data_IF_440347736009
#
_entry.id   IF_440347736009
#
_cell.length_a   1.000
_cell.length_b   1.000
_cell.length_c   1.000
_cell.angle_alpha   90.00
_cell.angle_beta   90.00
_cell.angle_gamma   90.00
#
_symmetry.space_group_name_H-M   'P 1'
#
loop_
_entity.id
_entity.type
_entity.pdbx_description
1 polymer ?
#
# COMPACT_ATOMS: atom_id res chain seq x y z
N UNK A 1 -11.46 10.34 -7.84
CA UNK A 1 -10.88 10.80 -7.10
C UNK A 1 -9.37 10.94 -6.18
N UNK A 2 -8.29 11.38 -6.22
CA UNK A 2 -7.21 11.64 -5.25
C UNK A 2 -7.42 12.88 -4.71
N UNK A 3 -7.13 12.21 -3.16
CA UNK A 3 -7.10 13.34 -2.27
C UNK A 3 -5.82 13.22 -1.44
N UNK A 4 -5.01 14.17 -1.35
CA UNK A 4 -3.90 13.96 -1.07
C UNK A 4 -4.00 14.87 0.86
N UNK A 5 -3.69 14.19 1.78
CA UNK A 5 -3.56 14.60 3.04
C UNK A 5 -2.26 14.64 3.77
N UNK A 6 -1.59 16.01 4.44
CA UNK A 6 -0.31 16.34 4.25
C UNK A 6 0.39 15.20 5.40
N UNK A 7 -0.67 15.72 6.42
CA UNK A 7 0.10 15.08 7.85
C UNK A 7 -1.78 14.02 8.44
N UNK A 8 -1.52 13.36 8.43
CA UNK A 8 -2.57 12.02 8.95
C UNK A 8 -2.57 10.66 9.69
N UNK A 9 -3.42 10.38 10.04
CA UNK A 9 -3.38 8.58 10.35
C UNK A 9 -3.80 7.81 9.46
N UNK A 10 -3.40 6.63 9.03
CA UNK A 10 -4.05 6.38 7.55
C UNK A 10 -5.38 5.47 7.79
N UNK A 11 -4.67 5.05 8.99
CA UNK A 11 -6.13 4.35 9.59
C UNK A 11 -7.32 4.75 10.63
N UNK A 12 -7.00 6.29 10.52
CA UNK A 12 -8.03 7.02 10.75
C UNK A 12 -9.04 7.93 10.19
N UNK A 13 -9.13 8.19 8.93
CA UNK A 13 -9.44 8.90 8.12
C UNK A 13 -11.25 8.16 8.15
N UNK A 14 -12.18 8.78 8.42
CA UNK A 14 -13.85 9.00 8.55
C UNK A 14 -14.10 8.23 6.97
N UNK A 15 -14.58 6.98 7.51
CA UNK A 15 -15.42 6.17 5.93
C UNK A 15 -14.63 5.72 5.10
N UNK A 16 -13.25 5.28 5.40
CA UNK A 16 -12.19 4.96 4.77
C UNK A 16 -12.08 3.40 5.31
N UNK A 17 -12.13 2.26 4.99
CA UNK A 17 -11.63 1.09 5.75
C UNK A 17 -11.01 -0.06 4.95
N UNK A 18 -10.72 0.90 3.62
CA UNK A 18 -9.49 -0.36 2.73
C UNK A 18 -8.05 0.24 2.50
N UNK A 19 -7.19 0.01 2.63
CA UNK A 19 -5.78 0.60 2.76
C UNK A 19 -4.81 -0.21 1.71
N UNK A 20 -4.11 0.59 1.10
CA UNK A 20 -3.06 -0.35 0.55
C UNK A 20 -1.52 0.28 1.22
N UNK A 21 -0.22 -0.68 1.00
CA UNK A 21 0.73 -0.30 1.25
C UNK A 21 2.02 -0.84 0.13
N UNK A 22 3.30 -0.19 -0.05
CA UNK A 22 4.05 -0.86 -1.02
C UNK A 22 4.89 -1.85 -0.04
N UNK A 23 4.82 -2.79 -0.43
CA UNK A 23 6.33 -3.95 0.06
C UNK A 23 6.80 -4.22 -0.71
N UNK A 24 8.12 -5.37 0.15
CA UNK A 24 9.33 -5.76 -0.66
C UNK A 24 8.72 -7.38 -0.71
N UNK A 25 9.34 -8.67 -1.82
CA UNK A 25 9.05 -9.63 -1.70
C UNK A 25 9.96 -10.68 -0.77
N UNK A 26 10.42 -10.31 0.48
CA UNK A 26 11.77 -10.70 0.81
C UNK A 26 10.92 -10.85 2.16
N UNK A 27 9.88 -10.57 2.65
CA UNK A 27 9.12 -11.06 3.57
C UNK A 27 9.33 -10.43 4.67
N UNK A 28 9.94 -9.05 4.56
CA UNK A 28 9.81 -7.84 6.13
C UNK A 28 9.29 -6.49 5.79
N UNK A 29 8.44 -6.63 7.00
CA UNK A 29 7.52 -5.42 7.25
C UNK A 29 8.15 -4.98 8.80
N UNK A 30 9.44 -4.70 8.91
CA UNK A 30 10.38 -3.86 9.65
C UNK A 30 10.60 -2.61 9.66
N UNK A 31 10.30 -1.73 8.59
CA UNK A 31 10.55 -0.44 8.48
C UNK A 31 9.55 0.34 8.28
N UNK A 32 9.46 1.74 8.50
CA UNK A 32 8.52 2.79 8.15
C UNK A 32 7.16 2.35 8.17
N UNK A 33 5.94 2.78 7.75
CA UNK A 33 4.73 2.44 8.39
C UNK A 33 4.23 1.25 7.70
N UNK A 34 5.10 0.05 7.17
CA UNK A 34 4.94 -1.35 6.76
C UNK A 34 5.09 -1.72 7.94
N UNK A 35 6.00 -1.84 9.38
CA UNK A 35 5.50 -1.88 11.10
C UNK A 35 3.74 -1.67 11.33
N UNK A 36 3.63 -0.60 11.60
CA UNK A 36 2.41 -0.25 11.68
C UNK A 36 1.06 -1.49 10.86
N UNK A 37 1.44 -1.64 9.69
CA UNK A 37 0.53 -2.79 9.20
C UNK A 37 0.67 -4.43 9.48
N UNK A 38 2.13 -4.74 10.15
CA UNK A 38 2.17 -5.27 10.48
C UNK A 38 1.74 -5.64 11.84
N UNK A 39 1.93 -4.59 13.21
CA UNK A 39 0.99 -4.74 14.37
C UNK A 39 -0.21 -4.92 14.19
N UNK A 40 -0.83 -4.34 12.99
CA UNK A 40 -2.29 -4.08 13.14
C UNK A 40 -3.16 -5.66 12.37
N UNK A 41 -2.60 -6.37 11.60
CA UNK A 41 -3.00 -7.25 10.90
C UNK A 41 -2.06 -8.05 10.50
N UNK A 42 -1.54 -8.93 12.60
CA UNK A 42 -0.41 -9.88 12.35
C UNK A 42 -0.91 -11.22 11.16
N UNK A 43 -1.69 -11.75 11.26
CA UNK A 43 -2.12 -13.23 10.63
C UNK A 43 -2.00 -12.89 8.73
N UNK A 44 -1.99 -11.66 8.23
CA UNK A 44 -1.81 -10.53 6.86
C UNK A 44 0.05 -10.59 6.89
N UNK A 45 0.07 -10.21 8.16
CA UNK A 45 1.83 -10.33 7.86
C UNK A 45 2.29 -12.06 7.79
N UNK A 46 2.02 -12.67 8.25
CA UNK A 46 2.36 -14.26 8.37
C UNK A 46 2.08 -14.92 7.29
N UNK A 47 0.97 -14.44 6.52
CA UNK A 47 0.36 -15.18 5.06
C UNK A 47 1.29 -14.60 4.67
N UNK A 48 1.56 -13.05 4.15
CA UNK A 48 2.52 -12.65 3.45
C UNK A 48 4.10 -12.78 3.74
N UNK A 49 4.34 -13.21 4.69
CA UNK A 49 6.24 -13.85 4.50
C UNK A 49 6.01 -14.81 4.22
N UNK A 50 5.09 -16.37 4.40
CA UNK A 50 5.15 -17.52 3.72
C UNK A 50 5.14 -17.27 2.17
N UNK A 51 4.36 -16.61 1.24
CA UNK A 51 4.12 -16.12 0.26
C UNK A 51 5.34 -15.69 -0.44
N UNK A 52 6.31 -15.04 0.56
CA UNK A 52 7.89 -14.67 0.11
C UNK A 52 8.68 -15.66 -0.27
N UNK A 53 8.53 -16.69 1.41
CA UNK A 53 9.60 -17.83 1.29
C UNK A 53 9.27 -18.86 0.43
N UNK A 54 8.15 -18.81 -0.42
CA UNK A 54 7.83 -19.87 -1.21
C UNK A 54 7.74 -19.11 -3.08
N UNK A 55 8.45 -18.40 -2.81
CA UNK A 55 8.39 -17.66 -4.28
C UNK A 55 6.92 -17.15 -5.18
N UNK A 56 5.79 -17.05 -4.37
CA UNK A 56 4.73 -16.68 -4.41
C UNK A 56 3.86 -15.19 -4.44
N UNK A 57 5.35 -14.44 -3.92
CA UNK A 57 4.87 -12.92 -4.29
C UNK A 57 5.75 -12.08 -5.16
N UNK A 58 5.67 -11.91 -5.83
CA UNK A 58 6.94 -11.45 -7.08
C UNK A 58 6.41 -9.88 -7.23
N UNK A 59 7.83 -8.85 -7.99
CA UNK A 59 7.33 -7.85 -8.44
C UNK A 59 5.64 -7.37 -9.16
N UNK A 60 5.43 -6.72 -8.79
CA UNK A 60 3.91 -5.98 -9.79
C UNK A 60 2.80 -6.77 -9.14
N UNK A 61 2.69 -7.76 -7.85
CA UNK A 61 1.94 -8.55 -7.41
C UNK A 61 0.87 -7.62 -6.24
N UNK A 62 -0.55 -8.41 -6.10
CA UNK A 62 -0.98 -7.90 -5.37
C UNK A 62 -1.35 -8.69 -3.99
N UNK A 63 -1.20 -9.00 -2.91
CA UNK A 63 -1.82 -9.67 -1.59
C UNK A 63 -2.66 -8.90 -1.60
N UNK A 64 -4.13 -9.39 -1.92
CA UNK A 64 -5.33 -8.58 -0.97
C UNK A 64 -5.90 -9.88 0.34
N UNK A 65 -5.56 -8.57 1.49
CA UNK A 65 -6.13 -9.11 2.53
C UNK A 65 -7.27 -8.78 2.90
N UNK A 66 -8.38 -9.36 3.17
CA UNK A 66 -9.62 -9.34 3.59
C UNK A 66 -9.90 -9.06 4.94
N UNK A 67 -9.73 -8.22 5.78
CA UNK A 67 -9.84 -8.87 7.43
C UNK A 67 -11.73 -8.47 7.95
N UNK A 68 -12.26 -8.44 6.84
CA UNK A 68 -14.07 -8.59 7.15
C UNK A 68 -14.41 -7.17 6.75
N UNK A 69 -13.66 -6.01 7.46
CA UNK A 69 -14.17 -4.73 7.30
C UNK A 69 -13.85 -3.72 6.12
N UNK A 70 -13.29 -4.73 5.65
CA UNK A 70 -12.12 -3.82 4.17
C UNK A 70 -10.99 -4.74 4.06
N UNK A 71 -10.59 -4.09 2.89
CA UNK A 71 -9.24 -4.78 2.85
C UNK A 71 -7.83 -3.73 2.91
N UNK A 72 -6.93 -4.88 2.94
CA UNK A 72 -5.37 -4.63 2.88
C UNK A 72 -4.90 -5.01 1.83
N UNK A 73 -4.43 -3.74 0.76
CA UNK A 73 -3.82 -4.60 -0.54
C UNK A 73 -2.26 -4.08 -0.45
N UNK A 74 -1.82 -5.13 -0.10
CA UNK A 74 0.14 -5.60 -0.01
C UNK A 74 0.61 -5.51 -1.53
N UNK A 75 1.01 -4.39 -2.01
CA UNK A 75 1.49 -4.18 -3.57
C UNK A 75 2.74 -4.56 -3.75
N UNK A 76 3.40 -5.20 -4.53
CA UNK A 76 4.83 -5.76 -4.43
C UNK A 76 5.81 -4.95 -5.48
N UNK A 77 5.54 -3.74 -4.93
CA UNK A 77 6.50 -2.48 -5.26
C UNK A 77 8.25 -2.56 -5.57
N UNK A 78 8.86 -3.53 -4.79
CA UNK A 78 9.91 -3.83 -4.61
C UNK A 78 10.36 -5.46 -4.59
N UNK A 79 11.47 -5.95 -5.18
CA UNK A 79 12.13 -7.15 -4.70
C UNK A 79 12.77 -7.59 -3.28
N UNK A 80 13.55 -6.70 -3.09
CA UNK A 80 14.34 -6.53 -1.75
C UNK A 80 14.34 -5.26 -1.06
N UNK A 81 14.40 -5.40 0.08
CA UNK A 81 14.41 -4.36 1.37
C UNK A 81 15.31 -3.11 1.47
N UNK A 82 16.36 -3.69 0.86
CA UNK A 82 17.78 -3.45 1.33
C UNK A 82 18.85 -3.47 0.11
N UNK A 83 19.06 -4.27 -0.98
CA UNK A 83 19.68 -4.07 -1.66
C UNK A 83 19.30 -3.40 -3.02
N UNK A 84 20.03 -2.10 -3.62
CA UNK A 84 19.85 -1.25 -3.99
C UNK A 84 19.49 -1.61 -5.18
N UNK A 85 20.22 -2.31 -6.28
CA UNK A 85 19.46 -2.64 -7.25
C UNK A 85 17.74 -2.98 -7.11
N UNK A 86 17.59 -3.78 -6.15
CA UNK A 86 16.15 -4.50 -5.78
C UNK A 86 14.94 -3.29 -5.52
N UNK A 87 15.36 -2.21 -5.46
CA UNK A 87 14.56 -1.41 -4.49
C UNK A 87 13.23 -0.89 -5.47
N UNK A 88 12.05 -0.09 -4.97
CA UNK A 88 11.00 -0.17 -5.78
C UNK A 88 11.40 0.44 -7.41
N UNK A 89 10.38 0.10 -8.00
CA UNK A 89 10.85 0.77 -9.76
C UNK A 89 8.89 1.06 -10.10
N UNK A 90 9.19 1.89 -10.75
CA UNK A 90 7.74 2.53 -11.27
C UNK A 90 6.91 1.61 -12.10
N UNK A 91 7.54 0.93 -12.52
CA UNK A 91 6.92 -0.62 -13.61
C UNK A 91 5.72 -1.37 -12.24
N UNK A 92 7.03 -1.80 -11.09
CA UNK A 92 6.05 -2.66 -10.52
C UNK A 92 4.96 -2.05 -9.64
N UNK A 93 5.39 -0.47 -9.40
CA UNK A 93 3.75 0.42 -9.05
C UNK A 93 2.96 0.64 -9.81
N UNK A 94 3.17 0.71 -11.54
CA UNK A 94 2.28 0.73 -12.15
C UNK A 94 0.86 -0.51 -12.33
N UNK A 95 1.82 -1.63 -12.26
CA UNK A 95 1.41 -3.23 -12.45
C UNK A 95 0.49 -3.55 -11.29
N UNK A 96 1.40 -3.47 -9.84
CA UNK A 96 -0.10 -3.65 -8.45
C UNK A 96 -0.89 -2.93 -8.42
N UNK A 97 -0.96 -1.22 -9.00
CA UNK A 97 -1.66 -0.23 -8.98
C UNK A 97 -3.00 -0.80 -9.39
N UNK A 98 -2.76 -1.18 -10.49
CA UNK A 98 -3.52 -1.47 -11.75
C UNK A 98 -4.15 -2.78 -11.50
N UNK A 99 -3.65 -3.54 -10.60
CA UNK A 99 -4.10 -4.83 -10.49
C UNK A 99 -5.35 -4.82 -9.00
N UNK A 100 -4.75 -3.66 -8.04
CA UNK A 100 -5.14 -3.51 -7.23
C UNK A 100 -6.62 -2.73 -7.46
N UNK A 101 -6.33 -1.65 -8.28
CA UNK A 101 -8.00 -0.87 -8.50
C UNK A 101 -9.11 -2.50 -9.59
N UNK A 102 -8.34 -3.15 -10.14
CA UNK A 102 -9.42 -4.34 -11.07
C UNK A 102 -10.25 -4.78 -9.54
N UNK A 103 -9.28 -5.47 -8.72
CA UNK A 103 -10.00 -5.79 -7.62
C UNK A 103 -10.71 -4.96 -6.53
N UNK A 104 -10.21 -4.08 -6.22
CA UNK A 104 -11.32 -2.99 -5.98
C UNK A 104 -12.82 -2.57 -6.85
N UNK A 105 -12.33 -2.76 -7.57
CA UNK A 105 -13.75 -2.73 -8.68
C UNK A 105 -14.90 -3.80 -8.28
N UNK A 106 -14.09 -4.56 -8.16
CA UNK A 106 -14.65 -6.44 -8.49
C UNK A 106 -15.73 -6.27 -6.97
N UNK A 107 -14.52 -6.24 -5.57
CA UNK A 107 -14.92 -5.95 -4.29
C UNK A 107 -15.86 -4.77 -3.64
N UNK A 108 -16.15 -4.04 -4.71
CA UNK A 108 -16.89 -2.61 -4.56
C UNK A 108 -16.10 -1.89 -3.53
N UNK A 109 -15.14 -1.64 -3.47
CA UNK A 109 -13.94 -0.73 -2.34
C UNK A 109 -14.12 0.61 -3.23
N UNK A 110 -14.66 1.56 -2.49
CA UNK A 110 -14.96 2.79 -3.06
C UNK A 110 -13.59 3.51 -2.69
N UNK A 111 -13.04 3.36 -0.92
CA UNK A 111 -11.91 4.44 -1.22
C UNK A 111 -10.96 3.08 -0.41
N UNK A 112 -9.93 4.13 -0.98
CA UNK A 112 -8.34 3.30 -0.23
C UNK A 112 -7.42 4.46 0.28
N UNK A 113 -7.21 4.06 1.29
CA UNK A 113 -5.99 4.65 2.15
C UNK A 113 -4.66 4.12 1.87
N UNK A 114 -3.54 4.91 1.64
CA UNK A 114 -2.11 4.54 0.89
C UNK A 114 -1.32 5.94 1.39
N UNK A 115 -0.03 5.40 1.70
CA UNK A 115 0.99 6.50 1.52
C UNK A 115 1.41 6.89 0.54
N UNK A 116 2.97 7.35 0.62
CA UNK A 116 3.89 7.60 -0.85
C UNK A 116 4.48 6.51 -0.82
N UNK A 117 3.49 5.17 -1.50
CA UNK A 117 4.39 4.05 -1.94
C UNK A 117 5.60 3.79 -2.62
N UNK A 118 6.83 3.64 -2.49
CA UNK A 118 8.00 3.43 -3.24
C UNK A 118 8.75 4.69 -3.09
N UNK A 119 8.26 6.00 -2.25
CA UNK A 119 8.81 7.28 -2.47
C UNK A 119 9.93 7.07 -1.27
N UNK A 120 9.92 6.38 0.31
CA UNK A 120 10.51 6.37 1.32
C UNK A 120 11.56 5.48 1.16
N UNK A 121 11.83 4.31 1.90
CA UNK A 121 12.76 3.29 1.91
C UNK A 121 12.69 2.88 0.33
N UNK A 122 11.95 2.78 -0.70
CA UNK A 122 11.93 2.39 -1.96
C UNK A 122 12.66 3.03 -3.16
N UNK A 123 13.53 4.19 -2.29
CA UNK A 123 14.24 4.96 -3.22
C UNK A 123 13.56 5.83 -4.27
N UNK A 124 12.70 5.76 -4.75
CA UNK A 124 11.89 6.39 -5.76
C UNK A 124 11.34 7.69 -5.42
N UNK A 125 11.79 8.88 -6.17
CA UNK A 125 11.26 10.02 -6.09
C UNK A 125 9.06 10.37 -6.34
N UNK A 126 8.94 10.84 -5.18
CA UNK A 126 7.46 10.83 -4.91
C UNK A 126 7.26 11.34 -6.06
N UNK A 127 7.16 12.85 -6.98
CA UNK A 127 6.83 13.27 -7.91
C UNK A 127 6.72 12.02 -9.06
N UNK A 128 7.45 11.62 -9.06
CA UNK A 128 7.87 10.22 -10.26
C UNK A 128 6.33 9.16 -10.19
N UNK A 129 6.42 8.39 -8.96
CA UNK A 129 5.10 7.93 -8.37
C UNK A 129 4.12 8.55 -8.27
N UNK A 130 3.56 9.54 -7.93
CA UNK A 130 2.48 10.08 -7.74
C UNK A 130 1.68 10.12 -9.25
N UNK A 131 2.80 10.65 -10.24
CA UNK A 131 2.34 10.59 -12.01
C UNK A 131 1.97 9.57 -12.20
N UNK A 132 2.58 8.31 -11.99
CA UNK A 132 2.39 6.70 -12.02
C UNK A 132 0.75 6.75 -11.37
N UNK A 133 0.70 6.93 -10.30
CA UNK A 133 -1.06 6.60 -9.60
C UNK A 133 -1.73 7.67 -10.04
N UNK A 134 -1.85 8.35 -10.18
CA UNK A 134 -2.84 9.77 -11.30
C UNK A 134 -3.29 9.04 -12.60
N UNK A 135 -2.06 8.69 -13.19
CA UNK A 135 -2.37 7.76 -15.07
C UNK A 135 -3.11 6.85 -14.70
N UNK A 136 -2.91 5.54 -13.56
CA UNK A 136 -3.91 4.85 -13.24
C UNK A 136 -5.20 5.52 -12.50
N UNK A 137 -5.25 5.77 -11.39
CA UNK A 137 -6.34 6.19 -11.23
C UNK A 137 -7.36 7.02 -12.26
N UNK A 138 -7.07 7.47 -13.04
CA UNK A 138 -7.83 7.96 -14.07
C UNK A 138 -8.68 7.43 -14.84
N UNK A 139 -8.27 5.87 -14.94
CA UNK A 139 -9.02 4.91 -15.62
C UNK A 139 -9.86 3.78 -14.54
N UNK A 140 -9.96 4.54 -13.22
CA UNK A 140 -10.59 3.41 -12.07
C UNK A 140 -11.61 4.99 -11.41
N UNK A 141 -12.08 5.88 -12.11
CA UNK A 141 -13.40 6.94 -11.36
C UNK A 141 -13.77 6.56 -10.43
N UNK A 142 -14.30 4.69 -10.49
CA UNK A 142 -15.54 4.93 -9.24
C UNK A 142 -14.44 4.51 -7.73
N UNK A 143 -12.67 4.47 -7.90
CA UNK A 143 -12.06 4.18 -6.52
C UNK A 143 -11.39 5.75 -6.19
N UNK A 144 -11.87 6.02 -5.15
CA UNK A 144 -10.85 6.82 -4.33
C UNK A 144 -10.30 6.95 -3.72
N UNK A 145 -8.83 7.21 -4.13
CA UNK A 145 -7.57 7.06 -3.03
C UNK A 145 -7.26 8.53 -2.33
N UNK A 146 -7.09 7.83 -1.33
CA UNK A 146 -6.27 9.20 -0.09
C UNK A 146 -5.22 8.71 0.30
N UNK A 147 -4.29 9.39 -0.70
CA UNK A 147 -2.88 9.30 -0.20
C UNK A 147 -2.29 10.21 1.32
N UNK A 148 -1.85 9.72 2.10
CA UNK A 148 -1.64 10.24 3.31
C UNK A 148 0.19 10.56 3.16
N UNK A 149 0.94 12.07 2.90
CA UNK A 149 1.69 12.13 2.75
C UNK A 149 3.33 11.90 3.83
N UNK A 150 2.70 12.12 4.89
CA UNK A 150 3.37 12.33 6.38
C UNK A 150 2.20 11.56 7.27
N UNK A 151 2.68 9.97 7.68
CA UNK A 151 2.26 9.58 8.83
C UNK A 151 1.80 10.17 10.14
N UNK A 152 1.53 9.96 10.79
CA UNK A 152 0.83 10.76 12.33
C UNK A 152 0.00 10.18 13.22
N UNK A 153 0.38 9.26 13.94
CA UNK A 153 -0.43 8.38 14.89
C UNK A 153 -1.82 8.98 15.45
N UNK A 154 -2.78 9.14 15.04
CA UNK A 154 -4.16 9.52 15.68
C UNK A 154 -3.96 9.16 17.48
N UNK A 155 -3.80 9.57 18.63
CA UNK A 155 -3.90 9.23 19.78
C UNK A 155 -5.21 9.98 20.07
N UNK A 156 -5.97 8.70 20.89
CA UNK A 156 -7.05 9.37 21.31
C UNK A 156 -6.71 9.94 22.40
N UNK A 157 -7.61 10.88 23.07
CA UNK A 157 -7.56 11.39 24.07
C UNK A 157 -8.00 10.04 25.15
N UNK A 158 -6.68 10.37 25.97
CA UNK A 158 -7.21 9.28 27.04
C UNK A 158 -7.53 10.11 28.07
N UNK A 159 -8.74 10.26 28.80
CA UNK A 159 -9.32 10.52 29.65
C UNK A 159 -9.09 9.91 30.86
#
# INVERSE_FOLDING_TARGET
>A
MIKYIENGDIFSIEGVNSFAHGCNCAGSMGRGIAVQFRKKFPKMFEKYRQMCLNGKFLPGDVYDYDYGMGHVYNLATQLHYCVPWQLAKLEHIETSMRKMMLLAEIDKVQRIALPKIGAGHGGLRWQDVKSIIEKVAANHQNVDLYIVENFVEHKELRR
#
